data_IF_011535615357
#
_entry.id   IF_011535615357
#
_cell.length_a   1.000
_cell.length_b   1.000
_cell.length_c   1.000
_cell.angle_alpha   90.00
_cell.angle_beta   90.00
_cell.angle_gamma   90.00
#
_symmetry.space_group_name_H-M   'P 1'
#
loop_
_entity.id
_entity.type
_entity.pdbx_description
1 polymer ?
#
# COMPACT_ATOMS: atom_id res chain seq x y z
N UNK A 1 -53.41 19.78 12.01
CA UNK A 1 -54.94 20.22 11.52
C UNK A 1 -55.45 18.84 12.55
N UNK A 2 -56.28 19.44 13.54
CA UNK A 2 -57.48 19.74 14.72
C UNK A 2 -58.07 18.81 14.12
N UNK A 3 -58.60 17.82 14.50
CA UNK A 3 -59.86 18.32 15.54
C UNK A 3 -59.31 16.87 16.88
N UNK A 4 -59.66 17.62 18.50
CA UNK A 4 -60.86 18.14 19.16
C UNK A 4 -62.05 17.99 19.19
N UNK A 5 -62.33 16.78 20.30
CA UNK A 5 -63.87 17.07 21.09
C UNK A 5 -63.63 17.25 22.90
N UNK A 6 -63.01 17.76 23.72
CA UNK A 6 -63.75 18.25 24.73
C UNK A 6 -64.42 16.90 25.38
N UNK A 7 -64.30 16.66 26.64
CA UNK A 7 -65.45 17.44 27.77
C UNK A 7 -64.51 17.54 29.21
N UNK A 8 -65.20 18.54 29.89
CA UNK A 8 -64.89 19.19 31.10
C UNK A 8 -65.54 18.66 31.99
N UNK A 9 -65.18 18.81 33.59
CA UNK A 9 -65.87 18.07 34.98
C UNK A 9 -65.41 17.96 36.29
N UNK A 10 -65.55 19.05 36.39
CA UNK A 10 -65.53 19.58 38.16
C UNK A 10 -65.89 19.06 38.94
N UNK A 11 -65.73 18.58 39.99
CA UNK A 11 -66.96 18.28 41.56
C UNK A 11 -66.09 18.00 42.55
N UNK A 12 -65.73 18.98 43.29
CA UNK A 12 -64.92 18.38 45.05
C UNK A 12 -65.93 17.41 45.86
N UNK A 13 -65.17 17.19 47.35
CA UNK A 13 -66.38 17.03 48.39
C UNK A 13 -65.18 15.70 49.28
N UNK A 14 -64.79 15.34 50.55
CA UNK A 14 -64.70 14.44 51.08
C UNK A 14 -63.25 13.94 51.01
N UNK A 15 -62.29 14.35 52.30
CA UNK A 15 -62.59 14.30 53.82
C UNK A 15 -62.38 13.35 54.77
N UNK A 16 -61.64 13.04 55.11
CA UNK A 16 -61.23 12.38 56.21
C UNK A 16 -59.83 12.72 56.96
N UNK A 17 -59.57 12.95 58.40
CA UNK A 17 -58.47 13.37 59.19
C UNK A 17 -57.84 11.88 59.75
N UNK A 18 -56.79 11.78 60.03
CA UNK A 18 -55.69 12.19 60.97
C UNK A 18 -54.78 10.67 61.17
N UNK A 19 -54.23 10.54 61.96
CA UNK A 19 -53.32 11.68 62.56
C UNK A 19 -51.72 11.60 62.25
N UNK A 20 -51.42 13.24 62.79
CA UNK A 20 -49.72 13.52 63.64
C UNK A 20 -48.95 12.72 63.99
N UNK A 21 -47.52 12.81 63.75
CA UNK A 21 -46.85 12.32 64.84
C UNK A 21 -45.21 13.07 64.22
N UNK A 22 -45.67 13.95 65.99
CA UNK A 22 -44.45 14.72 66.26
C UNK A 22 -43.26 14.82 65.63
N UNK A 23 -42.29 16.14 65.38
CA UNK A 23 -40.68 17.13 65.36
C UNK A 23 -40.50 16.64 66.71
N UNK A 24 -39.25 16.50 66.92
CA UNK A 24 -38.15 16.52 67.99
C UNK A 24 -37.36 18.10 67.46
N UNK A 25 -37.19 19.01 68.81
CA UNK A 25 -36.63 20.03 68.59
C UNK A 25 -35.32 20.02 68.64
N UNK A 26 -34.81 21.15 67.92
CA UNK A 26 -33.32 20.97 67.53
C UNK A 26 -32.46 21.28 69.41
N UNK A 27 -31.28 20.85 69.50
CA UNK A 27 -30.16 21.47 70.25
C UNK A 27 -28.91 22.06 69.44
N UNK A 28 -27.99 23.17 70.24
CA UNK A 28 -26.71 23.53 69.05
C UNK A 28 -25.33 22.63 69.07
N UNK A 29 -24.44 22.98 68.86
CA UNK A 29 -23.36 22.62 69.27
C UNK A 29 -22.11 21.46 68.36
N UNK A 30 -21.63 21.61 67.75
CA UNK A 30 -20.53 21.91 67.82
C UNK A 30 -19.39 22.57 66.49
N UNK A 31 -18.57 23.36 66.59
CA UNK A 31 -17.71 23.96 65.87
C UNK A 31 -16.89 22.89 64.92
N UNK A 32 -16.84 21.99 65.10
CA UNK A 32 -16.05 20.61 64.40
C UNK A 32 -16.49 19.57 63.34
N UNK A 33 -17.22 20.26 62.77
CA UNK A 33 -18.18 19.55 61.47
C UNK A 33 -17.96 20.60 59.93
N UNK A 34 -17.03 21.66 60.20
CA UNK A 34 -17.36 22.40 58.93
C UNK A 34 -15.98 22.42 58.69
N UNK A 35 -15.21 21.30 58.51
CA UNK A 35 -13.89 20.86 58.01
C UNK A 35 -13.71 20.12 57.24
N UNK A 36 -14.50 19.06 57.56
CA UNK A 36 -14.77 17.38 56.28
C UNK A 36 -15.98 18.03 55.20
N UNK A 37 -16.53 19.18 55.24
CA UNK A 37 -17.28 19.52 53.62
C UNK A 37 -16.45 20.14 53.43
N UNK A 38 -15.06 21.15 53.37
CA UNK A 38 -14.22 21.55 52.59
C UNK A 38 -13.57 20.26 51.84
N UNK A 39 -12.78 19.42 52.75
CA UNK A 39 -12.02 18.28 52.21
C UNK A 39 -12.23 17.57 50.84
N UNK A 40 -13.85 16.77 51.47
CA UNK A 40 -14.62 16.40 50.42
C UNK A 40 -14.79 17.22 49.25
N UNK A 41 -15.47 18.47 48.68
CA UNK A 41 -15.98 19.34 47.56
C UNK A 41 -13.84 19.02 46.85
N UNK A 42 -13.19 19.40 47.55
CA UNK A 42 -11.58 19.13 47.04
C UNK A 42 -11.55 17.93 46.31
N UNK A 43 -11.38 16.81 47.16
CA UNK A 43 -11.13 15.33 46.24
C UNK A 43 -12.32 15.07 45.53
N UNK A 44 -13.98 15.51 45.47
CA UNK A 44 -14.42 15.23 43.64
C UNK A 44 -14.15 16.39 43.05
N UNK A 45 -14.06 17.72 43.14
CA UNK A 45 -13.37 18.46 42.26
C UNK A 45 -11.85 18.01 40.99
N UNK A 46 -11.22 17.52 42.50
CA UNK A 46 -9.75 16.32 41.64
C UNK A 46 -10.53 15.61 41.05
N UNK A 47 -11.45 15.01 41.40
CA UNK A 47 -11.73 13.49 40.81
C UNK A 47 -12.42 13.84 39.00
N UNK A 48 -12.88 14.62 39.18
CA UNK A 48 -13.91 15.78 38.28
C UNK A 48 -12.68 16.10 37.31
N UNK A 49 -11.62 16.60 37.67
CA UNK A 49 -10.25 17.18 37.20
C UNK A 49 -9.56 15.84 36.44
N UNK A 50 -9.41 14.82 37.26
CA UNK A 50 -8.65 13.71 36.80
C UNK A 50 -9.25 12.76 35.90
N UNK A 51 -10.91 12.42 35.94
CA UNK A 51 -11.58 12.29 34.97
C UNK A 51 -12.11 12.59 33.81
N UNK A 52 -11.98 14.08 33.90
CA UNK A 52 -12.53 15.19 32.84
C UNK A 52 -11.51 15.76 32.05
N UNK A 53 -10.14 15.30 32.16
CA UNK A 53 -9.11 15.60 30.96
C UNK A 53 -8.80 14.59 30.45
N UNK A 54 -9.26 13.09 30.34
CA UNK A 54 -9.12 12.27 30.09
C UNK A 54 -10.81 12.12 28.84
N UNK A 55 -11.06 13.49 28.30
CA UNK A 55 -11.77 13.12 27.21
C UNK A 55 -10.47 12.53 25.91
N UNK A 56 -10.80 11.36 25.79
CA UNK A 56 -10.26 10.75 24.53
C UNK A 56 -10.15 11.58 23.06
N UNK A 57 -8.93 12.19 23.04
CA UNK A 57 -9.46 12.94 21.67
C UNK A 57 -9.60 11.90 20.38
N UNK A 58 -10.47 11.38 20.44
CA UNK A 58 -10.60 10.93 19.07
C UNK A 58 -9.81 11.27 17.70
N UNK A 59 -9.11 10.55 17.44
CA UNK A 59 -8.37 10.89 16.02
C UNK A 59 -9.63 11.86 15.15
N UNK A 60 -10.01 12.78 15.36
CA UNK A 60 -10.28 13.36 14.15
C UNK A 60 -9.73 13.74 13.16
N UNK A 61 -9.72 13.27 11.94
CA UNK A 61 -8.99 12.42 10.88
C UNK A 61 -9.13 13.96 10.33
N UNK A 62 -7.59 15.29 10.43
CA UNK A 62 -7.46 15.98 9.72
C UNK A 62 -7.48 16.35 7.99
N UNK A 63 -8.59 16.77 7.39
CA UNK A 63 -9.09 17.22 5.90
C UNK A 63 -8.23 18.23 5.39
N UNK A 64 -6.88 18.32 4.93
CA UNK A 64 -6.53 19.75 3.91
C UNK A 64 -6.85 19.96 2.82
N UNK A 65 -7.19 20.90 2.50
CA UNK A 65 -8.01 21.74 1.30
C UNK A 65 -6.99 21.71 0.18
N UNK A 66 -7.53 22.23 -0.65
CA UNK A 66 -6.54 22.74 -2.20
C UNK A 66 -5.19 24.11 -1.47
N UNK A 67 -4.48 23.72 -2.03
CA UNK A 67 -3.15 24.64 -1.37
C UNK A 67 -3.02 24.61 -0.34
N UNK A 68 -3.29 23.72 0.52
CA UNK A 68 -2.74 23.55 1.83
C UNK A 68 -1.40 22.70 1.60
N UNK A 69 -0.04 23.27 3.08
CA UNK A 69 0.84 22.33 2.84
C UNK A 69 0.58 21.24 3.14
N UNK A 70 1.16 19.63 2.99
CA UNK A 70 1.07 18.61 3.46
C UNK A 70 2.08 18.07 3.34
N UNK A 71 2.64 16.91 3.92
CA UNK A 71 4.12 16.04 4.24
C UNK A 71 5.06 16.74 5.11
N UNK A 72 5.80 15.71 5.15
CA UNK A 72 6.89 16.24 6.35
C UNK A 72 6.58 16.27 7.43
N UNK A 73 6.22 17.70 8.73
CA UNK A 73 5.79 17.58 9.63
C UNK A 73 4.18 18.07 9.61
N UNK A 74 3.52 18.43 8.79
CA UNK A 74 2.54 18.78 8.50
C UNK A 74 1.06 17.79 8.62
N UNK A 75 -0.04 17.96 9.93
CA UNK A 75 -0.85 16.86 10.09
C UNK A 75 -2.05 16.99 9.36
N UNK A 76 -2.16 16.02 8.55
CA UNK A 76 -3.45 15.73 7.80
C UNK A 76 -3.26 15.41 6.68
N UNK A 77 -4.27 14.90 5.91
CA UNK A 77 -4.29 14.23 4.40
C UNK A 77 -5.33 15.21 3.65
N UNK A 78 -4.71 15.77 2.06
CA UNK A 78 -5.41 15.87 1.09
C UNK A 78 -6.91 15.40 0.95
N UNK A 79 -8.10 16.59 1.12
CA UNK A 79 -9.20 16.15 0.96
C UNK A 79 -10.12 15.69 -0.54
N UNK A 80 -10.68 14.85 -0.74
CA UNK A 80 -11.60 14.67 -1.60
C UNK A 80 -9.90 13.91 -2.52
N UNK A 81 -10.15 14.50 -3.97
CA UNK A 81 -9.22 14.26 -5.59
C UNK A 81 -7.92 15.12 -5.38
N UNK A 82 -7.35 15.48 -4.14
CA UNK A 82 -6.74 16.33 -3.85
C UNK A 82 -5.10 15.57 -3.81
N UNK A 83 -3.83 15.80 -3.89
CA UNK A 83 -2.89 14.70 -3.91
C UNK A 83 -1.75 15.93 -3.70
N UNK A 84 -1.18 15.70 -2.18
CA UNK A 84 0.07 16.06 -1.65
C UNK A 84 1.10 16.17 -3.10
N UNK A 85 1.80 17.54 -3.32
CA UNK A 85 2.68 17.13 -4.41
C UNK A 85 3.90 18.09 -3.80
N UNK A 86 5.18 18.27 -4.16
CA UNK A 86 6.35 18.59 -3.78
C UNK A 86 6.34 19.80 -4.31
N UNK A 87 6.50 21.05 -3.74
CA UNK A 87 6.61 21.98 -4.28
C UNK A 87 7.62 22.43 -5.32
N UNK A 88 7.78 23.28 -6.30
CA UNK A 88 8.37 23.09 -7.34
C UNK A 88 9.82 23.72 -6.98
N UNK A 89 10.09 24.23 -5.80
CA UNK A 89 11.84 24.19 -5.22
C UNK A 89 12.67 23.68 -5.62
N UNK A 90 13.57 23.13 -6.63
CA UNK A 90 14.38 22.69 -6.60
C UNK A 90 15.32 22.13 -5.66
N UNK A 91 15.29 20.50 -5.74
CA UNK A 91 15.86 19.78 -5.19
C UNK A 91 17.57 20.27 -4.89
N UNK A 92 17.47 20.89 -3.80
CA UNK A 92 19.02 20.80 -3.17
C UNK A 92 19.50 20.28 -1.69
N UNK A 93 20.53 19.11 -2.18
CA UNK A 93 20.71 18.06 -1.19
C UNK A 93 20.55 18.86 0.24
N UNK A 94 20.24 17.95 0.97
CA UNK A 94 20.96 18.31 2.09
C UNK A 94 20.11 18.43 3.44
N UNK A 95 19.04 19.58 3.43
CA UNK A 95 18.16 20.48 4.52
C UNK A 95 16.75 20.72 4.31
N UNK A 96 16.27 20.27 5.38
CA UNK A 96 14.44 20.18 5.39
C UNK A 96 13.79 19.72 4.04
N UNK A 97 12.97 19.08 4.43
CA UNK A 97 12.18 18.35 2.96
C UNK A 97 10.78 19.38 3.42
N UNK A 98 10.81 20.41 2.08
CA UNK A 98 9.91 21.74 1.71
C UNK A 98 8.65 20.67 2.46
N UNK A 99 7.10 21.11 2.73
CA UNK A 99 5.90 20.84 3.07
C UNK A 99 5.68 21.10 1.42
N UNK A 100 5.30 19.71 0.77
CA UNK A 100 4.32 19.72 -0.41
C UNK A 100 2.98 20.91 -0.31
N UNK A 101 2.24 20.28 -1.33
CA UNK A 101 0.60 21.73 -1.32
C UNK A 101 -0.27 20.40 -1.98
N UNK A 102 -1.50 20.33 -1.20
CA UNK A 102 -2.65 19.96 -1.84
C UNK A 102 -2.95 20.37 -2.96
N UNK A 103 -2.81 19.55 -3.81
CA UNK A 103 -3.01 20.06 -5.46
C UNK A 103 -3.57 18.66 -6.22
N UNK A 104 -4.87 19.38 -7.26
CA UNK A 104 -5.51 18.54 -8.47
C UNK A 104 -4.31 18.27 -9.08
N UNK A 105 -3.68 16.93 -8.99
CA UNK A 105 -2.81 16.13 -9.71
C UNK A 105 -3.72 15.49 -11.17
N UNK A 106 -3.70 15.73 -12.25
CA UNK A 106 -4.71 15.23 -13.32
C UNK A 106 -4.35 14.20 -13.31
N UNK A 107 -4.97 12.84 -13.23
CA UNK A 107 -4.87 11.44 -13.34
C UNK A 107 -4.26 10.99 -14.51
N UNK A 108 -2.91 9.67 -15.07
CA UNK A 108 -2.23 9.67 -15.58
C UNK A 108 -3.46 9.27 -16.97
N UNK A 109 -2.87 9.60 -18.31
CA UNK A 109 -3.66 9.22 -19.82
C UNK A 109 -4.37 8.08 -19.26
N UNK A 110 -5.53 8.26 -19.83
CA UNK A 110 -6.21 6.96 -19.70
C UNK A 110 -6.82 6.42 -18.54
N UNK A 111 -6.87 7.62 -17.58
CA UNK A 111 -7.29 7.02 -15.86
C UNK A 111 -8.98 8.28 -15.61
N UNK A 112 -9.67 7.65 -15.27
CA UNK A 112 -10.96 8.40 -14.86
C UNK A 112 -10.88 9.18 -14.16
N UNK A 113 -11.46 10.30 -13.65
CA UNK A 113 -11.37 11.30 -12.29
C UNK A 113 -12.06 10.91 -11.46
N UNK A 114 -12.88 9.75 -11.55
CA UNK A 114 -13.58 9.03 -10.28
C UNK A 114 -13.51 7.25 -10.09
N UNK A 115 -12.99 6.83 -9.11
CA UNK A 115 -13.08 5.56 -8.79
C UNK A 115 -14.34 4.74 -8.56
N UNK A 116 -15.78 6.00 -8.77
CA UNK A 116 -16.82 5.24 -8.67
C UNK A 116 -17.22 4.48 -9.98
N UNK A 117 -17.15 3.29 -10.25
CA UNK A 117 -17.55 2.76 -11.49
C UNK A 117 -16.43 1.66 -11.41
N UNK A 118 -15.35 1.51 -10.85
CA UNK A 118 -14.17 0.67 -11.06
C UNK A 118 -14.44 -0.59 -10.22
N UNK A 119 -14.62 -1.88 -11.15
CA UNK A 119 -14.91 -3.13 -10.04
C UNK A 119 -13.69 -3.67 -9.82
N UNK A 120 -13.03 -3.40 -8.62
CA UNK A 120 -11.91 -4.20 -8.11
C UNK A 120 -12.25 -5.58 -7.89
N UNK A 121 -10.87 -6.20 -8.33
CA UNK A 121 -10.89 -7.44 -7.87
C UNK A 121 -10.86 -7.92 -6.27
N UNK A 122 -11.35 -8.78 -5.66
CA UNK A 122 -11.24 -9.02 -4.54
C UNK A 122 -10.18 -9.68 -3.97
N UNK A 123 -8.98 -9.31 -3.41
CA UNK A 123 -7.99 -9.58 -2.57
C UNK A 123 -7.95 -10.33 -1.31
N UNK A 124 -7.37 -11.25 -1.80
CA UNK A 124 -6.86 -12.06 -0.31
C UNK A 124 -5.49 -12.56 -0.34
N UNK A 125 -4.71 -12.38 0.51
CA UNK A 125 -3.50 -12.73 1.00
C UNK A 125 -2.21 -12.89 -0.25
N UNK A 126 -1.78 -11.63 -0.47
CA UNK A 126 -0.89 -11.84 -1.68
C UNK A 126 0.48 -12.30 -1.49
N UNK A 127 1.35 -13.46 -2.57
CA UNK A 127 2.26 -14.12 -2.49
C UNK A 127 3.22 -13.34 -2.45
N UNK A 128 2.60 -11.80 -2.81
CA UNK A 128 4.15 -11.16 -4.17
C UNK A 128 3.56 -9.79 -2.58
N UNK A 129 4.07 -8.82 -3.35
CA UNK A 129 3.52 -7.42 -2.83
C UNK A 129 2.08 -7.18 -3.14
N UNK A 130 1.43 -6.20 -1.83
CA UNK A 130 0.84 -5.37 -2.07
C UNK A 130 0.49 -4.15 -3.53
N UNK A 131 -0.11 -4.25 -4.22
CA UNK A 131 0.25 -2.71 -5.12
C UNK A 131 -1.16 -2.57 -5.25
N UNK A 132 -1.08 -0.79 -5.30
CA UNK A 132 -2.49 0.53 -6.32
C UNK A 132 -2.05 0.57 -7.63
N UNK A 133 -2.96 -0.06 -8.37
CA UNK A 133 -3.02 0.47 -9.93
C UNK A 133 -2.57 1.73 -10.20
N UNK A 134 -1.94 2.30 -11.20
CA UNK A 134 -1.72 3.67 -11.43
C UNK A 134 -2.80 4.95 -11.39
N UNK A 135 -4.04 4.78 -11.46
CA UNK A 135 -4.93 5.28 -11.52
C UNK A 135 -5.34 5.42 -10.19
N UNK A 136 -4.69 4.75 -8.96
CA UNK A 136 -4.69 5.12 -7.60
C UNK A 136 -6.28 4.58 -7.02
N UNK A 137 -6.91 3.55 -7.68
CA UNK A 137 -8.23 3.05 -7.82
C UNK A 137 -8.32 1.87 -6.89
N UNK A 138 -8.09 0.91 -7.46
CA UNK A 138 -8.25 -0.54 -7.04
C UNK A 138 -6.35 -1.23 -6.61
N UNK A 139 -6.48 -2.06 -5.94
CA UNK A 139 -5.60 -2.15 -4.91
C UNK A 139 -5.69 -4.23 -5.16
N UNK A 140 -4.36 -4.60 -5.72
CA UNK A 140 -4.18 -5.65 -6.11
C UNK A 140 -3.04 -6.31 -6.23
N UNK A 141 -3.01 -7.56 -5.48
CA UNK A 141 -1.44 -8.56 -6.06
C UNK A 141 -0.68 -8.45 -7.01
N UNK A 142 0.59 -7.61 -6.78
CA UNK A 142 1.54 -7.49 -7.39
C UNK A 142 1.86 -8.41 -8.48
N UNK A 143 1.97 -8.04 -9.87
CA UNK A 143 2.62 -9.58 -10.61
C UNK A 143 3.62 -9.56 -11.04
N UNK A 144 3.33 -11.04 -10.50
CA UNK A 144 4.90 -11.43 -10.97
C UNK A 144 5.76 -11.78 -11.94
N UNK A 145 6.61 -12.06 -12.55
CA UNK A 145 7.23 -11.64 -13.65
C UNK A 145 6.76 -12.68 -14.68
N UNK A 146 6.38 -12.34 -15.64
CA UNK A 146 5.89 -13.44 -16.88
C UNK A 146 4.35 -13.70 -16.70
N UNK A 147 3.48 -12.65 -15.49
CA UNK A 147 2.00 -12.70 -15.43
C UNK A 147 1.39 -10.99 -16.42
N UNK A 148 0.38 -11.67 -16.94
CA UNK A 148 -0.51 -10.46 -17.64
C UNK A 148 -0.20 -9.19 -16.39
N UNK A 149 -0.25 -7.75 -17.12
CA UNK A 149 -0.33 -6.64 -16.62
C UNK A 149 -0.95 -5.62 -17.76
N UNK A 150 -1.63 -4.38 -17.20
CA UNK A 150 -1.98 -3.31 -17.29
C UNK A 150 -3.59 -4.04 -17.76
N UNK A 151 -3.64 -3.19 -19.23
CA UNK A 151 -5.65 -2.90 -19.65
C UNK A 151 -5.68 -1.11 -19.40
N UNK A 152 -6.99 -1.23 -20.08
CA UNK A 152 -7.65 0.35 -20.09
C UNK A 152 -7.85 0.52 -19.08
N UNK A 153 -7.85 0.58 -17.74
CA UNK A 153 -8.05 0.80 -16.65
C UNK A 153 -7.20 0.36 -15.76
N UNK A 154 -5.94 -0.58 -16.00
CA UNK A 154 -5.01 -1.38 -14.91
C UNK A 154 -6.06 -2.51 -14.47
N UNK A 155 -6.93 -2.87 -15.20
CA UNK A 155 -7.59 -4.43 -14.15
C UNK A 155 -7.30 -5.31 -14.50
N UNK A 156 -5.94 -5.60 -14.90
CA UNK A 156 -5.27 -6.88 -15.26
C UNK A 156 -3.94 -6.88 -14.28
N UNK A 157 -3.92 -5.53 -13.93
CA UNK A 157 -2.82 -5.50 -12.22
C UNK A 157 -1.63 -5.23 -12.38
N UNK A 158 -0.92 -4.17 -11.82
CA UNK A 158 0.64 -4.05 -11.67
C UNK A 158 1.22 -4.78 -11.48
N UNK A 159 2.75 -5.01 -11.91
CA UNK A 159 3.50 -5.78 -11.52
C UNK A 159 4.92 -5.00 -9.93
N UNK A 160 5.23 -6.40 -9.62
CA UNK A 160 5.83 -6.15 -8.40
C UNK A 160 7.20 -5.18 -8.39
N UNK A 161 7.69 -5.41 -7.38
CA UNK A 161 9.02 -4.75 -7.52
C UNK A 161 10.51 -5.10 -8.26
N UNK A 162 11.16 -4.01 -8.68
CA UNK A 162 11.69 -4.53 -10.04
C UNK A 162 11.44 -4.95 -11.08
N UNK A 163 9.94 -5.16 -11.55
CA UNK A 163 9.41 -5.96 -12.80
C UNK A 163 8.62 -4.10 -13.21
N UNK A 164 8.63 -4.40 -14.63
CA UNK A 164 8.12 -3.32 -15.30
C UNK A 164 6.84 -3.82 -16.16
N UNK A 165 5.51 -3.37 -16.20
CA UNK A 165 4.71 -3.94 -17.01
C UNK A 165 5.14 -3.30 -18.36
N UNK A 166 5.72 -4.31 -19.09
CA UNK A 166 6.01 -3.73 -20.65
C UNK A 166 5.03 -4.79 -21.49
N UNK A 167 5.34 -4.06 -22.82
CA UNK A 167 4.32 -4.90 -23.95
C UNK A 167 5.22 -5.95 -24.39
N UNK A 168 4.28 -7.36 -24.87
CA UNK A 168 5.17 -8.46 -25.22
C UNK A 168 5.93 -8.65 -26.07
N UNK A 169 6.29 -7.81 -26.80
CA UNK A 169 7.47 -7.12 -27.44
C UNK A 169 8.46 -6.46 -27.32
N UNK A 170 9.65 -5.93 -27.75
CA UNK A 170 10.46 -5.07 -27.13
C UNK A 170 10.66 -4.53 -25.28
N UNK A 171 11.02 -3.47 -25.71
CA UNK A 171 11.43 -2.83 -24.42
C UNK A 171 10.50 -1.54 -23.86
N UNK A 172 9.19 -1.11 -24.56
CA UNK A 172 8.59 -0.44 -24.09
C UNK A 172 7.09 -0.45 -23.11
N UNK A 173 7.43 0.31 -22.20
CA UNK A 173 5.86 0.27 -21.30
C UNK A 173 4.51 0.21 -21.78
N UNK A 174 4.00 -0.80 -21.17
CA UNK A 174 2.63 -1.06 -21.46
C UNK A 174 1.73 0.38 -20.86
N UNK A 175 1.12 1.18 -22.08
CA UNK A 175 0.15 2.46 -21.02
C UNK A 175 -1.17 1.96 -21.75
N UNK A 176 -2.10 2.62 -21.13
CA UNK A 176 -3.41 2.35 -21.38
C UNK A 176 -3.78 2.80 -22.66
N UNK A 177 -4.82 1.77 -23.16
CA UNK A 177 -5.62 0.39 -22.90
C UNK A 177 -4.74 -0.62 -23.15
N UNK A 178 -3.81 -0.38 -23.15
CA UNK A 178 -2.26 -1.48 -23.69
C UNK A 178 -2.63 -2.73 -22.72
N UNK A 179 -2.45 -4.17 -23.26
CA UNK A 179 -2.19 -5.22 -22.02
C UNK A 179 -0.11 -5.57 -22.54
N UNK A 180 0.11 -5.94 -21.02
CA UNK A 180 1.67 -6.07 -20.96
C UNK A 180 1.91 -7.02 -20.11
N UNK A 181 3.37 -7.28 -19.99
CA UNK A 181 3.88 -8.82 -18.94
C UNK A 181 4.85 -8.28 -18.57
N UNK A 182 5.00 -8.65 -16.75
CA UNK A 182 5.72 -8.00 -16.20
C UNK A 182 7.13 -8.53 -16.47
N UNK A 183 7.99 -8.16 -16.91
CA UNK A 183 9.19 -8.33 -16.74
C UNK A 183 10.13 -7.54 -16.76
N UNK A 184 11.16 -7.40 -16.28
CA UNK A 184 12.85 -6.66 -16.24
C UNK A 184 13.15 -5.73 -17.58
N UNK A 185 13.26 -4.53 -17.33
CA UNK A 185 13.79 -3.73 -18.66
C UNK A 185 15.07 -3.34 -18.30
N UNK A 186 16.38 -3.45 -19.09
CA UNK A 186 17.44 -2.91 -18.97
C UNK A 186 17.26 -1.87 -19.01
N UNK A 187 18.17 -1.23 -18.30
CA UNK A 187 18.61 0.63 -18.93
C UNK A 187 17.98 1.37 -17.95
N UNK A 188 16.44 0.95 -17.39
CA UNK A 188 15.71 1.49 -16.74
C UNK A 188 15.40 1.48 -15.18
N UNK A 189 16.88 2.06 -14.86
CA UNK A 189 17.76 2.69 -13.41
C UNK A 189 16.75 3.70 -12.56
N UNK A 190 15.52 3.42 -12.83
CA UNK A 190 14.28 3.84 -11.45
C UNK A 190 14.70 3.56 -10.02
N UNK A 191 14.14 3.76 -9.23
CA UNK A 191 14.15 3.40 -7.76
C UNK A 191 13.56 2.37 -7.77
N UNK A 192 14.06 1.25 -6.94
CA UNK A 192 13.19 0.07 -7.40
C UNK A 192 11.59 0.32 -7.26
N UNK A 193 11.27 1.39 -6.42
CA UNK A 193 10.24 1.61 -6.05
C UNK A 193 9.41 2.96 -6.66
N UNK A 194 10.44 3.74 -7.11
CA UNK A 194 9.65 4.89 -8.00
C UNK A 194 9.63 4.62 -9.50
N UNK A 195 8.04 4.75 -9.89
CA UNK A 195 7.39 4.68 -10.88
C UNK A 195 6.92 5.82 -11.67
N UNK A 196 7.28 6.33 -12.85
CA UNK A 196 6.68 8.18 -12.69
C UNK A 196 5.01 8.00 -13.18
N UNK A 197 4.41 6.57 -13.76
CA UNK A 197 3.33 6.28 -14.27
C UNK A 197 2.28 6.50 -12.86
N UNK A 198 2.29 6.06 -11.68
CA UNK A 198 2.08 6.37 -10.50
C UNK A 198 1.55 7.27 -9.97
N UNK A 199 0.30 7.53 -8.94
CA UNK A 199 0.88 8.63 -8.09
C UNK A 199 1.36 9.01 -7.15
N UNK A 200 1.64 10.27 -6.77
CA UNK A 200 2.64 10.57 -5.53
C UNK A 200 2.05 9.73 -4.34
N UNK A 201 2.41 9.11 -3.12
CA UNK A 201 2.05 8.80 -1.98
C UNK A 201 3.29 8.80 -0.87
N UNK A 202 2.45 10.12 -0.05
CA UNK A 202 3.62 10.67 0.95
C UNK A 202 3.17 9.77 2.00
N UNK A 203 4.48 9.53 3.08
CA UNK A 203 4.41 8.48 4.40
C UNK A 203 5.60 8.83 4.94
N UNK A 204 5.82 7.91 6.38
CA UNK A 204 6.52 7.62 6.61
C UNK A 204 7.38 5.87 7.06
N UNK A 205 8.11 5.90 7.34
CA UNK A 205 8.43 4.84 7.89
C UNK A 205 10.12 4.67 8.70
N UNK A 206 10.21 3.48 9.80
CA UNK A 206 11.55 3.46 10.22
C UNK A 206 12.84 2.72 9.49
N UNK A 207 13.49 3.93 9.69
CA UNK A 207 14.58 3.84 9.37
C UNK A 207 15.74 3.48 10.20
N UNK A 208 16.72 2.73 10.60
CA UNK A 208 17.70 2.94 11.68
C UNK A 208 17.45 3.21 13.16
N UNK A 209 16.71 3.14 13.48
CA UNK A 209 15.49 3.24 14.36
C UNK A 209 14.86 5.01 14.56
N UNK A 210 15.05 5.83 13.36
CA UNK A 210 14.58 7.31 13.10
C UNK A 210 13.59 7.23 12.47
N UNK A 211 12.41 8.08 12.67
CA UNK A 211 11.16 8.24 11.11
C UNK A 211 11.88 9.09 10.08
N UNK A 212 11.65 8.15 9.16
CA UNK A 212 12.25 9.51 7.70
C UNK A 212 10.63 9.14 6.61
N UNK A 213 10.72 10.31 6.72
CA UNK A 213 9.38 10.90 5.95
C UNK A 213 9.24 11.64 4.24
N UNK A 214 8.90 11.14 3.76
CA UNK A 214 9.12 11.87 2.55
C UNK A 214 7.59 11.03 1.13
N UNK A 215 7.91 12.04 0.23
CA UNK A 215 6.71 11.61 -0.72
C UNK A 215 7.44 10.61 -1.84
N UNK A 216 7.12 9.91 -2.57
CA UNK A 216 7.27 9.58 -3.88
C UNK A 216 5.84 8.75 -5.06
N UNK A 217 6.68 8.93 -6.17
CA UNK A 217 5.59 8.16 -7.00
C UNK A 217 5.74 6.63 -7.25
N UNK A 218 4.91 6.11 -6.40
CA UNK A 218 4.72 4.34 -6.43
C UNK A 218 3.12 4.17 -6.28
N UNK A 219 3.39 3.12 -6.65
CA UNK A 219 2.07 1.84 -6.50
C UNK A 219 1.99 1.20 -5.73
N UNK A 220 3.68 0.87 -4.60
CA UNK A 220 3.74 -0.22 -4.11
C UNK A 220 3.71 0.53 -2.66
N UNK A 221 2.92 -0.60 -1.80
CA UNK A 221 2.80 0.02 -0.31
C UNK A 221 4.36 0.23 0.26
N UNK A 222 4.90 1.17 0.54
CA UNK A 222 6.20 1.41 1.00
C UNK A 222 6.11 2.03 2.52
N UNK A 223 5.00 3.37 2.93
CA UNK A 223 4.67 3.72 4.10
C UNK A 223 3.99 3.23 5.30
N UNK A 224 4.78 3.03 6.37
CA UNK A 224 4.05 2.46 7.52
C UNK A 224 3.39 3.07 7.99
N UNK A 225 3.35 4.17 7.91
CA UNK A 225 2.81 5.35 9.06
C UNK A 225 2.52 6.42 7.66
N UNK A 226 1.49 7.34 8.34
CA UNK A 226 0.80 8.49 7.60
C UNK A 226 2.04 9.47 7.80
N UNK A 227 1.67 9.73 9.43
CA UNK A 227 2.59 10.81 9.38
C UNK A 227 3.98 10.73 10.23
N UNK A 228 4.65 11.98 10.91
CA UNK A 228 6.01 11.27 11.95
C UNK A 228 5.58 11.25 13.12
N UNK A 229 4.58 11.86 13.61
CA UNK A 229 3.97 12.05 15.12
C UNK A 229 3.55 10.39 15.05
N UNK A 230 2.72 9.37 14.18
CA UNK A 230 2.46 8.61 14.10
C UNK A 230 3.86 7.74 14.19
N UNK A 231 4.32 7.88 13.48
CA UNK A 231 5.57 7.01 13.27
C UNK A 231 6.44 7.08 14.98
N UNK A 232 6.82 8.15 15.55
CA UNK A 232 6.75 8.69 16.41
C UNK A 232 6.87 7.97 17.89
N UNK A 233 5.69 7.74 17.94
CA UNK A 233 4.29 7.59 18.81
C UNK A 233 4.91 5.18 18.75
N UNK A 234 5.25 5.20 17.51
CA UNK A 234 5.37 3.84 17.46
C UNK A 234 6.84 3.21 17.72
N UNK A 235 7.81 4.16 17.61
CA UNK A 235 9.09 3.97 18.60
C UNK A 235 8.87 4.15 19.76
N UNK A 236 8.95 5.14 20.31
CA UNK A 236 8.35 5.23 21.85
C UNK A 236 7.73 4.09 22.61
N UNK A 237 6.78 3.27 22.00
CA UNK A 237 6.09 1.92 21.99
C UNK A 237 6.86 1.00 21.92
N UNK A 238 7.66 0.57 20.87
CA UNK A 238 8.54 -0.36 20.75
C UNK A 238 9.73 -0.20 22.08
N UNK A 239 10.42 1.51 22.22
CA UNK A 239 11.15 1.26 23.30
C UNK A 239 10.49 1.24 24.69
N UNK A 240 9.04 0.70 25.02
CA UNK A 240 8.63 0.63 25.89
C UNK A 240 8.93 -0.91 25.87
N UNK A 241 8.32 -1.57 24.88
CA UNK A 241 8.13 -2.81 24.73
C UNK A 241 9.21 -3.68 24.96
N UNK A 242 10.15 -3.24 24.77
CA UNK A 242 11.90 -4.13 24.61
C UNK A 242 12.30 -3.68 25.73
N UNK A 243 11.70 -3.08 27.24
CA UNK A 243 11.69 -2.87 28.47
C UNK A 243 11.04 -3.92 29.50
N UNK A 244 9.61 -4.62 28.49
CA UNK A 244 8.91 -5.00 29.51
C UNK A 244 9.33 -6.79 29.13
N UNK A 245 9.69 -7.18 28.41
CA UNK A 245 10.35 -8.28 28.14
C UNK A 245 9.09 -9.13 27.19
N UNK A 246 9.44 -10.29 26.49
CA UNK A 246 8.20 -11.01 25.53
C UNK A 246 7.17 -11.50 26.78
N UNK A 247 5.98 -11.23 26.53
CA UNK A 247 4.93 -11.98 27.15
C UNK A 247 4.81 -13.05 26.01
N UNK A 248 4.72 -14.18 26.27
CA UNK A 248 4.36 -15.52 25.05
C UNK A 248 3.31 -15.90 25.81
N UNK A 249 2.30 -15.07 24.99
CA UNK A 249 0.58 -15.59 24.95
C UNK A 249 1.43 -16.66 23.93
N UNK A 250 0.52 -17.61 24.13
CA UNK A 250 0.31 -19.20 22.45
C UNK A 250 -0.85 -18.37 22.32
N UNK A 251 -0.85 -18.04 21.12
CA UNK A 251 -1.95 -17.26 20.37
C UNK A 251 -2.47 -18.62 19.95
N UNK A 252 -3.89 -18.66 20.11
CA UNK A 252 -4.80 -19.97 20.43
C UNK A 252 -4.62 -20.09 18.60
N UNK A 253 -4.02 -21.08 17.66
CA UNK A 253 -4.31 -21.10 16.36
C UNK A 253 -5.94 -21.36 16.31
N UNK A 254 -6.22 -19.66 16.20
CA UNK A 254 -7.35 -19.35 15.20
C UNK A 254 -7.05 -19.30 13.54
N UNK A 255 -7.24 -20.61 12.54
CA UNK A 255 -6.92 -20.03 11.14
C UNK A 255 -8.60 -19.84 10.49
N UNK A 256 -8.78 -18.81 9.39
CA UNK A 256 -9.63 -18.35 8.91
C UNK A 256 -10.41 -19.97 7.46
N UNK A 257 -10.78 -20.44 8.37
CA UNK A 257 -11.28 -21.78 7.53
C UNK A 257 -12.08 -21.58 6.80
N UNK A 258 -12.76 -22.25 5.20
CA UNK A 258 -13.21 -21.87 4.04
C UNK A 258 -14.01 -23.25 3.32
N UNK A 259 -15.17 -23.31 3.34
CA UNK A 259 -15.85 -24.68 3.04
C UNK A 259 -16.90 -24.05 1.46
N UNK A 260 -17.14 -24.74 0.63
CA UNK A 260 -17.71 -24.72 -0.54
C UNK A 260 -19.39 -24.68 -0.19
N UNK A 261 -19.45 -24.28 -0.50
CA UNK A 261 -21.42 -24.34 0.01
C UNK A 261 -22.16 -23.67 -1.43
N UNK A 262 -22.53 -24.55 -2.26
CA UNK A 262 -23.20 -24.55 -3.40
C UNK A 262 -22.06 -23.76 -4.06
N UNK A 263 -22.68 -22.97 -4.96
CA UNK A 263 -21.95 -21.96 -5.60
C UNK A 263 -21.19 -20.66 -4.92
N UNK A 264 -20.97 -20.97 -3.56
CA UNK A 264 -20.14 -19.86 -3.01
C UNK A 264 -18.94 -20.33 -2.05
N UNK A 265 -17.95 -19.52 -1.85
CA UNK A 265 -17.16 -20.37 -0.65
C UNK A 265 -17.34 -19.17 0.72
N UNK A 266 -17.48 -20.18 1.68
CA UNK A 266 -18.15 -19.74 2.89
C UNK A 266 -17.27 -20.09 3.94
N UNK A 267 -16.48 -18.60 4.04
CA UNK A 267 -15.38 -18.60 5.37
C UNK A 267 -16.01 -18.24 6.49
N UNK A 268 -15.22 -19.32 7.89
CA UNK A 268 -15.49 -18.77 8.79
C UNK A 268 -14.40 -19.35 9.86
N UNK A 269 -14.48 -18.51 11.34
CA UNK A 269 -13.27 -18.80 12.30
C UNK A 269 -13.41 -20.47 12.61
N UNK A 270 -12.64 -21.24 12.41
CA UNK A 270 -12.04 -22.50 12.66
C UNK A 270 -11.08 -22.67 13.55
N UNK A 271 -11.08 -23.76 14.65
CA UNK A 271 -10.00 -24.26 15.21
C UNK A 271 -9.12 -25.08 14.23
N UNK A 272 -8.03 -25.69 15.10
CA UNK A 272 -7.05 -26.40 13.92
C UNK A 272 -7.45 -27.70 13.52
N UNK A 273 -8.56 -27.74 12.57
CA UNK A 273 -9.07 -28.78 11.77
C UNK A 273 -8.03 -29.04 10.45
N UNK A 274 -7.64 -29.69 9.93
CA UNK A 274 -6.59 -30.22 8.94
C UNK A 274 -7.06 -30.03 7.45
N UNK A 275 -8.88 -29.95 7.26
CA UNK A 275 -9.34 -30.20 5.99
C UNK A 275 -10.09 -28.98 5.90
N UNK A 276 -9.60 -27.84 6.44
CA UNK A 276 -10.14 -26.01 5.98
C UNK A 276 -9.58 -25.92 5.16
N UNK A 277 -10.14 -25.77 4.05
CA UNK A 277 -9.30 -24.91 2.86
C UNK A 277 -8.90 -23.45 2.97
N UNK A 278 -7.75 -22.87 2.07
CA UNK A 278 -7.65 -21.41 1.85
C UNK A 278 -8.80 -21.10 1.17
N UNK A 279 -9.20 -19.43 1.34
CA UNK A 279 -10.41 -18.53 0.93
C UNK A 279 -9.73 -18.96 -0.36
N UNK A 280 -8.62 -19.04 -0.83
CA UNK A 280 -8.25 -18.71 -2.62
C UNK A 280 -8.08 -20.47 -3.24
N UNK A 281 -8.15 -20.99 -2.05
CA UNK A 281 -8.32 -22.51 -2.11
C UNK A 281 -9.65 -23.43 -2.87
N UNK A 282 -10.22 -22.20 -2.13
CA UNK A 282 -11.74 -22.43 -2.19
C UNK A 282 -12.42 -21.72 -2.98
N UNK A 283 -12.28 -20.79 -3.88
CA UNK A 283 -12.05 -19.77 -4.79
C UNK A 283 -11.94 -20.26 -5.93
N UNK A 284 -10.29 -20.92 -6.06
CA UNK A 284 -9.89 -22.04 -7.22
C UNK A 284 -10.61 -23.25 -7.48
N UNK A 285 -11.52 -23.81 -6.21
CA UNK A 285 -11.88 -24.77 -6.44
C UNK A 285 -12.88 -24.60 -7.18
N UNK A 286 -13.98 -23.34 -6.61
CA UNK A 286 -15.45 -23.00 -7.02
C UNK A 286 -15.08 -23.00 -8.57
N UNK A 287 -13.92 -22.45 -9.30
CA UNK A 287 -13.74 -22.00 -10.34
C UNK A 287 -13.40 -22.81 -11.17
N UNK A 288 -12.78 -23.85 -10.62
CA UNK A 288 -13.02 -24.86 -11.28
C UNK A 288 -14.03 -26.04 -11.56
N UNK A 289 -14.50 -26.10 -10.62
CA UNK A 289 -16.14 -26.41 -10.69
C UNK A 289 -16.78 -26.21 -11.51
N UNK A 290 -17.03 -25.08 -11.61
CA UNK A 290 -17.30 -24.12 -12.71
C UNK A 290 -17.25 -24.79 -14.12
N UNK A 291 -16.14 -24.59 -14.46
CA UNK A 291 -15.42 -24.26 -16.23
C UNK A 291 -15.48 -25.96 -16.43
N UNK A 292 -15.80 -27.23 -15.30
CA UNK A 292 -15.52 -28.81 -15.40
C UNK A 292 -15.95 -29.00 -16.63
N UNK A 293 -17.20 -28.27 -17.55
CA UNK A 293 -17.59 -28.47 -18.99
C UNK A 293 -17.50 -27.78 -19.95
N UNK A 294 -16.47 -27.04 -19.98
CA UNK A 294 -15.79 -26.21 -20.96
C UNK A 294 -14.73 -26.92 -21.43
N UNK A 295 -14.45 -26.89 -23.07
CA UNK A 295 -13.35 -27.32 -23.57
C UNK A 295 -12.60 -25.54 -24.79
N UNK A 296 -12.04 -25.41 -23.80
CA UNK A 296 -10.92 -24.33 -24.42
C UNK A 296 -10.63 -24.78 -25.71
N UNK A 297 -10.23 -23.87 -26.62
CA UNK A 297 -9.03 -24.04 -27.59
C UNK A 297 -7.52 -24.46 -27.64
N UNK A 298 -7.55 -25.99 -28.05
CA UNK A 298 -5.61 -26.03 -27.67
C UNK A 298 -4.76 -25.26 -28.73
N UNK A 299 -3.93 -24.66 -27.43
CA UNK A 299 -3.13 -24.05 -27.75
C UNK A 299 -1.71 -24.67 -27.96
N UNK A 300 -1.05 -24.60 -29.33
CA UNK A 300 0.23 -25.30 -29.53
C UNK A 300 0.98 -25.08 -28.52
N UNK A 301 1.97 -26.06 -27.65
CA UNK A 301 3.31 -26.45 -27.02
C UNK A 301 4.21 -25.80 -27.31
N UNK A 302 4.23 -24.12 -27.04
CA UNK A 302 4.84 -23.40 -27.62
C UNK A 302 6.27 -23.55 -26.76
N UNK A 303 7.62 -24.01 -27.85
CA UNK A 303 8.75 -24.23 -27.09
C UNK A 303 9.76 -22.69 -27.24
N UNK A 304 10.17 -21.89 -26.04
CA UNK A 304 10.57 -20.64 -26.05
C UNK A 304 11.77 -20.79 -26.39
N UNK A 305 12.87 -19.55 -27.70
CA UNK A 305 14.26 -19.39 -27.62
C UNK A 305 14.68 -19.04 -26.06
N UNK A 306 16.10 -20.04 -26.02
CA UNK A 306 16.91 -19.83 -24.60
C UNK A 306 17.00 -18.19 -24.19
N UNK A 307 16.83 -17.43 -24.82
CA UNK A 307 17.04 -15.99 -24.64
C UNK A 307 15.19 -15.14 -23.59
N UNK A 308 14.23 -16.08 -24.08
CA UNK A 308 13.06 -16.30 -24.15
C UNK A 308 12.67 -17.21 -22.95
N UNK A 309 11.46 -16.50 -21.93
CA UNK A 309 10.42 -17.65 -21.22
C UNK A 309 9.13 -17.48 -22.04
N UNK A 310 8.55 -18.60 -21.64
CA UNK A 310 6.79 -18.78 -22.05
C UNK A 310 6.22 -17.78 -20.64
N UNK A 311 4.91 -16.67 -21.22
CA UNK A 311 4.59 -16.12 -20.03
C UNK A 311 3.11 -17.24 -19.44
N UNK A 312 2.87 -16.82 -18.55
CA UNK A 312 1.79 -17.58 -18.15
C UNK A 312 0.09 -17.12 -18.79
N UNK A 313 -0.73 -18.12 -19.01
CA UNK A 313 -2.05 -17.52 -20.11
C UNK A 313 -2.77 -16.66 -18.74
N UNK A 314 -3.24 -15.77 -19.39
CA UNK A 314 -4.25 -15.04 -18.24
C UNK A 314 -5.46 -15.43 -18.47
N UNK A 315 -6.57 -15.97 -17.67
CA UNK A 315 -8.15 -16.12 -17.62
C UNK A 315 -8.58 -15.30 -16.70
N UNK A 316 -9.44 -13.99 -17.22
CA UNK A 316 -10.36 -12.85 -16.43
C UNK A 316 -10.99 -13.59 -15.60
N UNK A 317 -11.60 -13.18 -14.44
CA UNK A 317 -12.44 -13.76 -13.64
C UNK A 317 -13.85 -13.76 -14.48
N UNK A 318 -14.22 -15.49 -13.64
CA UNK A 318 -15.63 -15.67 -13.94
C UNK A 318 -15.49 -16.19 -15.57
N UNK A 319 -14.67 -16.69 -16.51
CA UNK A 319 -14.30 -16.85 -17.85
C UNK A 319 -13.50 -17.91 -17.60
N UNK A 320 -13.48 -19.46 -18.35
CA UNK A 320 -13.07 -20.38 -17.95
C UNK A 320 -11.89 -20.81 -19.46
N UNK A 321 -11.68 -19.65 -20.46
CA UNK A 321 -10.98 -20.40 -21.07
C UNK A 321 -9.76 -18.71 -21.22
N UNK A 322 -8.87 -18.67 -21.49
CA UNK A 322 -7.52 -18.08 -21.47
C UNK A 322 -7.62 -16.96 -22.20
N UNK A 323 -7.96 -16.11 -22.48
CA UNK A 323 -7.95 -14.63 -23.42
C UNK A 323 -6.81 -13.95 -23.87
N UNK A 324 -5.70 -14.18 -22.87
CA UNK A 324 -4.31 -14.13 -23.46
C UNK A 324 -3.71 -15.87 -23.43
N UNK A 325 -3.26 -15.99 -24.28
CA UNK A 325 -2.48 -17.01 -24.36
C UNK A 325 -0.82 -17.18 -24.20
N UNK A 326 -0.71 -18.37 -23.43
CA UNK A 326 1.04 -18.20 -23.04
C UNK A 326 1.85 -17.78 -24.42
N UNK A 327 2.39 -17.09 -24.40
CA UNK A 327 3.40 -16.46 -25.50
C UNK A 327 4.98 -16.25 -24.97
N UNK A 328 5.82 -16.36 -26.07
CA UNK A 328 7.16 -16.45 -25.50
C UNK A 328 7.68 -14.93 -25.49
N UNK A 329 8.05 -14.60 -24.41
CA UNK A 329 8.50 -13.19 -23.98
C UNK A 329 10.04 -12.96 -23.52
N UNK A 330 10.75 -12.04 -23.66
CA UNK A 330 12.08 -12.09 -23.76
C UNK A 330 12.59 -12.05 -22.50
N UNK A 331 14.07 -12.69 -21.47
CA UNK A 331 14.44 -12.84 -20.75
C UNK A 331 15.61 -12.00 -20.91
N UNK A 332 15.70 -10.55 -19.82
CA UNK A 332 16.66 -9.80 -20.32
C UNK A 332 17.66 -9.77 -18.95
N UNK A 333 16.62 -10.86 -18.11
CA UNK A 333 18.24 -10.65 -16.71
C UNK A 333 19.02 -11.79 -17.39
N UNK A 334 19.00 -12.70 -18.40
CA UNK A 334 19.69 -13.67 -19.10
C UNK A 334 20.42 -13.29 -19.93
N UNK A 335 20.64 -12.05 -20.27
CA UNK A 335 21.46 -10.92 -20.88
C UNK A 335 22.81 -10.90 -20.32
N UNK A 336 23.65 -11.00 -21.33
CA UNK A 336 25.25 -11.16 -20.69
C UNK A 336 25.16 -9.72 -20.83
N UNK A 337 25.73 -8.71 -19.69
CA UNK A 337 26.53 -7.96 -19.59
C UNK A 337 27.86 -7.29 -20.51
N UNK A 338 27.97 -6.27 -20.73
CA UNK A 338 29.49 -6.11 -21.53
C UNK A 338 30.44 -6.42 -20.79
N UNK A 339 30.60 -6.20 -19.40
CA UNK A 339 31.70 -6.29 -18.49
C UNK A 339 31.51 -7.99 -18.92
N UNK A 340 30.77 -8.60 -18.56
CA UNK A 340 30.25 -10.01 -18.68
C UNK A 340 30.29 -10.75 -19.76
N UNK A 341 30.57 -10.11 -20.49
CA UNK A 341 30.52 -10.89 -21.91
C UNK A 341 32.07 -11.04 -22.56
N UNK A 342 33.10 -11.15 -22.26
CA UNK A 342 34.68 -11.41 -22.45
C UNK A 342 35.26 -11.67 -20.87
N UNK A 343 36.35 -12.45 -21.00
CA UNK A 343 37.02 -12.72 -20.10
C UNK A 343 38.09 -11.88 -19.65
N UNK A 344 38.69 -11.36 -18.28
CA UNK A 344 39.41 -10.42 -17.99
C UNK A 344 40.39 -10.59 -19.24
N UNK A 345 41.20 -8.78 -19.48
CA UNK A 345 41.79 -8.24 -20.95
C UNK A 345 41.49 -8.62 -22.30
N UNK A 346 40.56 -8.96 -22.15
CA UNK A 346 39.27 -8.34 -23.42
C UNK A 346 38.71 -7.90 -23.89
N UNK A 347 38.55 -6.80 -24.74
CA UNK A 347 37.76 -5.55 -25.01
C UNK A 347 36.57 -6.21 -25.40
N UNK A 348 35.64 -5.17 -25.09
CA UNK A 348 34.14 -6.24 -25.92
C UNK A 348 33.81 -5.03 -26.91
N UNK A 349 33.33 -5.57 -28.21
CA UNK A 349 32.77 -4.83 -29.24
C UNK A 349 31.67 -5.10 -29.30
N UNK A 350 30.54 -4.25 -29.42
CA UNK A 350 29.54 -4.58 -29.39
C UNK A 350 28.63 -5.00 -31.00
N UNK A 351 28.14 -6.14 -31.36
CA UNK A 351 28.47 -6.38 -33.01
C UNK A 351 26.86 -6.22 -33.32
N UNK A 352 26.29 -6.58 -32.36
CA UNK A 352 24.47 -6.35 -32.33
C UNK A 352 23.85 -5.83 -31.82
N UNK A 353 22.49 -4.77 -31.72
CA UNK A 353 21.51 -4.71 -30.68
C UNK A 353 20.72 -5.72 -30.47
N UNK A 354 20.30 -6.13 -29.18
CA UNK A 354 19.08 -6.50 -29.05
C UNK A 354 18.09 -5.77 -29.87
N UNK A 355 16.77 -6.70 -30.31
CA UNK A 355 15.83 -5.92 -30.90
C UNK A 355 14.25 -6.20 -30.19
N UNK A 356 14.56 -7.08 -28.58
CA UNK A 356 13.94 -7.38 -27.43
C UNK A 356 13.07 -8.34 -28.21
N UNK A 357 13.13 -9.10 -29.03
CA UNK A 357 11.99 -10.07 -29.73
C UNK A 357 12.48 -11.35 -29.35
N UNK A 358 11.77 -12.11 -29.02
CA UNK A 358 11.88 -13.58 -28.88
C UNK A 358 13.01 -14.59 -29.77
N UNK A 359 14.49 -14.53 -28.87
CA UNK A 359 15.32 -15.35 -30.24
C UNK A 359 16.30 -14.17 -30.07
N UNK A 360 15.94 -13.07 -29.83
CA UNK A 360 16.83 -12.10 -30.78
C UNK A 360 16.98 -10.46 -29.56
N UNK A 361 16.74 -10.98 -28.27
CA UNK A 361 16.32 -10.35 -26.89
C UNK A 361 17.56 -9.36 -26.57
N UNK A 362 18.58 -9.69 -26.43
CA UNK A 362 20.04 -9.12 -26.38
C UNK A 362 21.11 -9.05 -27.32
N UNK A 363 21.68 -8.05 -26.59
CA UNK A 363 23.21 -7.61 -27.64
C UNK A 363 23.85 -8.58 -27.49
N UNK A 364 24.64 -9.02 -28.88
CA UNK A 364 25.48 -9.56 -28.94
C UNK A 364 27.03 -9.33 -28.99
N UNK A 365 28.18 -9.78 -28.19
CA UNK A 365 29.45 -8.59 -28.38
C UNK A 365 30.49 -10.01 -29.08
N UNK A 366 31.41 -9.23 -29.05
CA UNK A 366 32.68 -9.68 -29.96
C UNK A 366 33.46 -9.48 -28.62
N UNK A 367 34.69 -10.27 -28.35
CA UNK A 367 35.44 -10.45 -27.83
C UNK A 367 37.14 -10.02 -28.62
N UNK A 368 38.19 -8.91 -28.12
CA UNK A 368 39.20 -8.65 -28.34
C UNK A 368 40.33 -8.52 -27.85
N UNK A 369 41.44 -9.36 -27.92
CA UNK A 369 42.60 -9.08 -27.04
C UNK A 369 42.64 -7.40 -26.78
N UNK A 370 42.94 -7.09 -25.39
CA UNK A 370 43.13 -6.05 -25.06
C UNK A 370 44.67 -5.35 -25.39
N UNK A 371 44.81 -4.84 -26.04
CA UNK A 371 46.09 -4.27 -26.44
C UNK A 371 46.53 -3.16 -24.96
N UNK A 372 47.61 -3.75 -24.20
CA UNK A 372 48.12 -3.21 -23.13
C UNK A 372 49.17 -1.43 -23.78
N UNK A 373 48.61 -0.24 -23.42
CA UNK A 373 49.18 0.91 -23.82
C UNK A 373 50.88 0.83 -22.55
N UNK A 374 51.96 0.70 -23.64
CA UNK A 374 52.66 1.08 -23.07
C UNK A 374 52.83 1.99 -21.91
N UNK A 375 53.82 2.23 -21.23
CA UNK A 375 53.45 3.00 -19.99
C UNK A 375 55.08 4.43 -20.89
N UNK A 376 54.07 5.26 -20.83
CA UNK A 376 54.94 6.38 -21.38
C UNK A 376 55.55 7.17 -20.04
N UNK A 377 56.61 6.98 -19.94
CA UNK A 377 57.84 7.55 -19.00
C UNK A 377 57.84 8.76 -19.07
N UNK A 378 57.26 9.98 -18.28
CA UNK A 378 57.62 10.52 -17.69
C UNK A 378 59.30 11.12 -18.07
N UNK A 379 59.41 11.81 -18.80
CA UNK A 379 60.56 12.31 -18.97
C UNK A 379 60.94 13.67 -18.87
N UNK A 380 61.42 13.95 -17.82
CA UNK A 380 61.35 15.00 -16.81
C UNK A 380 62.58 16.17 -17.98
N UNK A 381 62.16 17.22 -18.45
CA UNK A 381 62.50 18.47 -19.29
C UNK A 381 62.77 19.63 -18.55
N UNK A 382 63.62 19.46 -18.30
CA UNK A 382 64.16 21.25 -17.59
C UNK A 382 64.16 21.98 -18.44
N UNK A 383 63.97 23.15 -18.44
CA UNK A 383 64.15 24.17 -19.37
C UNK A 383 63.97 25.85 -18.47
N UNK A 384 64.40 26.35 -17.76
CA UNK A 384 65.35 27.18 -17.69
C UNK A 384 65.30 28.46 -19.17
N UNK A 385 65.65 29.48 -19.03
CA UNK A 385 66.00 30.49 -19.71
C UNK A 385 64.53 31.58 -20.56
N UNK A 386 64.41 32.65 -20.10
CA UNK A 386 63.99 34.06 -20.89
C UNK A 386 63.20 34.74 -20.08
#
# INVERSE_FOLDING_TARGET
ERWLDQDSGTKRVGGSRGPIAKIPQLRPQSRAEQANMRMTWVLLWFWVCWFGLCCSREDEQVWLSLGQACGGTVQGMCDGNLTCVPGDNSFIEGEAIDPGVCALVPPPAGCTSKCSGVQCPQRLMCRAGVVTDPCGCCTHCARQQGQVCGGRSWERGYCDRGLTCALFLGHAHAMPPETGICKVIPGLRTDHLADPLCPWVFGCRVRMGSCDCFGLKTCHKMFSYRSLEECSKYLIEQQYWDSVGPYLEEEPCMYHGCVIKGDRCVCKLQGCDSHALTRDACLNLLEMTRCSNVSCPKLAVLTCPHDSFLTEPYTPPKQCCPLVPALCTCNFEKCPSAQSACPPGHRVHRISKGNGHPGNCCNRYQCRPGEEKPAVQERDEKEEEG
#
